data_IF_738604451144
#
_entry.id   IF_738604451144
#
_cell.length_a   1.000
_cell.length_b   1.000
_cell.length_c   1.000
_cell.angle_alpha   90.00
_cell.angle_beta   90.00
_cell.angle_gamma   90.00
#
_symmetry.space_group_name_H-M   'P 1'
#
loop_
_entity.id
_entity.type
_entity.pdbx_description
1 polymer ?
#
# COMPACT_ATOMS: atom_id res chain seq x y z
N UNK A 1 -6.67 -0.88 -8.18
CA UNK A 1 -7.82 -0.64 -7.00
C UNK A 1 -8.45 0.42 -8.07
N UNK A 2 -9.71 0.62 -7.69
CA UNK A 2 -10.71 1.50 -8.53
C UNK A 2 -10.34 2.43 -8.16
N UNK A 3 -10.45 2.83 -6.83
CA UNK A 3 -9.56 4.52 -6.52
C UNK A 3 -8.92 4.25 -5.33
N UNK A 4 -8.64 5.91 -4.92
CA UNK A 4 -7.85 6.19 -4.06
C UNK A 4 -8.37 5.12 -2.52
N UNK A 5 -9.49 5.60 -2.18
CA UNK A 5 -10.06 5.31 -1.34
C UNK A 5 -10.44 3.58 -0.67
N UNK A 6 -10.23 2.98 -1.75
CA UNK A 6 -9.78 1.26 -2.04
C UNK A 6 -8.67 0.90 -1.37
N UNK A 7 -7.36 1.81 -2.04
CA UNK A 7 -6.08 1.77 -1.26
C UNK A 7 -5.95 2.18 -0.15
N UNK A 8 -6.60 3.43 0.46
CA UNK A 8 -6.77 3.12 2.02
C UNK A 8 -7.13 2.48 2.85
N UNK A 9 -8.37 2.14 2.42
CA UNK A 9 -9.09 0.90 2.72
C UNK A 9 -7.91 -0.18 3.35
N UNK A 10 -7.65 -1.02 2.04
CA UNK A 10 -6.74 -2.25 2.06
C UNK A 10 -5.49 -2.18 2.94
N UNK A 11 -4.80 -0.72 2.58
CA UNK A 11 -3.92 -0.20 3.35
C UNK A 11 -4.04 -0.87 5.35
N UNK A 12 -4.69 -0.01 5.52
CA UNK A 12 -5.55 -0.18 6.90
C UNK A 12 -5.80 -1.54 7.25
N UNK A 13 -6.04 -2.41 6.40
CA UNK A 13 -6.81 -3.66 7.01
C UNK A 13 -5.22 -4.61 6.80
N UNK A 14 -4.43 -3.62 6.43
CA UNK A 14 -3.28 -4.64 5.64
C UNK A 14 -2.44 -5.39 6.82
N UNK A 15 -2.10 -4.54 8.27
CA UNK A 15 -1.82 -5.03 9.33
C UNK A 15 -2.40 -6.77 10.17
N UNK A 16 -3.59 -6.41 9.89
CA UNK A 16 -4.73 -7.47 10.51
C UNK A 16 -4.63 -8.84 9.44
N UNK A 17 -4.04 -8.96 8.34
CA UNK A 17 -3.69 -9.93 7.83
C UNK A 17 -2.27 -10.09 7.50
N UNK A 18 -1.42 -9.65 8.36
CA UNK A 18 -0.10 -9.78 8.31
C UNK A 18 0.66 -9.05 7.61
N UNK A 19 0.34 -8.33 6.78
CA UNK A 19 1.26 -7.69 6.05
C UNK A 19 0.99 -5.89 6.31
N UNK A 20 2.79 -5.39 6.54
CA UNK A 20 3.19 -4.50 6.56
C UNK A 20 3.40 -3.41 5.68
N UNK A 21 3.15 -2.07 6.10
CA UNK A 21 3.35 -0.68 5.09
C UNK A 21 4.62 -0.39 4.87
N UNK A 22 5.32 -0.39 3.38
CA UNK A 22 6.73 0.13 3.26
C UNK A 22 6.50 1.17 3.34
N UNK A 23 7.54 1.93 3.10
CA UNK A 23 7.76 3.58 3.36
C UNK A 23 6.86 4.65 3.95
N UNK A 24 6.21 4.17 4.90
CA UNK A 24 5.12 5.04 5.60
C UNK A 24 5.36 6.19 5.59
N UNK A 25 6.38 6.98 5.33
CA UNK A 25 6.90 8.35 5.29
C UNK A 25 6.77 8.68 3.95
N UNK A 26 6.54 7.99 3.37
CA UNK A 26 6.10 8.44 1.90
C UNK A 26 5.13 7.84 1.22
N UNK A 27 4.28 7.18 2.12
CA UNK A 27 3.25 6.61 1.36
C UNK A 27 2.31 8.31 1.42
N UNK A 28 1.33 8.36 0.44
CA UNK A 28 0.72 7.21 -0.72
C UNK A 28 1.70 7.18 -2.22
N UNK A 29 2.54 7.88 -1.78
CA UNK A 29 3.55 8.25 -2.84
C UNK A 29 4.94 8.01 -3.07
N UNK A 30 4.97 6.85 -2.55
CA UNK A 30 6.34 6.40 -2.78
C UNK A 30 6.80 6.09 -4.10
N UNK A 31 6.29 5.80 -4.87
CA UNK A 31 6.62 5.68 -5.84
C UNK A 31 6.31 7.47 -7.48
N UNK A 32 6.23 7.88 -6.58
CA UNK A 32 6.03 9.60 -7.35
C UNK A 32 5.09 10.25 -6.92
N UNK A 33 4.59 11.60 -7.28
CA UNK A 33 3.76 12.59 -6.36
C UNK A 33 2.40 11.91 -7.42
N UNK A 34 2.65 11.65 -8.80
CA UNK A 34 1.34 11.11 -9.52
C UNK A 34 1.09 10.17 -9.50
N UNK A 35 1.67 8.82 -8.81
CA UNK A 35 1.74 7.67 -8.22
C UNK A 35 0.72 7.36 -6.89
N UNK A 36 -0.47 6.83 -6.40
CA UNK A 36 -1.01 6.70 -5.93
C UNK A 36 -1.03 5.27 -5.44
N UNK A 37 -0.38 4.69 -4.43
CA UNK A 37 -0.12 3.63 -4.36
C UNK A 37 0.30 2.72 -2.62
N UNK A 38 -0.16 2.01 -2.45
CA UNK A 38 0.31 1.28 -0.89
C UNK A 38 1.58 0.04 -1.33
N UNK A 39 2.56 0.14 -0.72
CA UNK A 39 3.74 -0.87 -0.63
C UNK A 39 3.71 -1.77 0.53
N UNK A 40 3.05 -2.98 0.45
CA UNK A 40 3.13 -3.92 1.51
C UNK A 40 4.10 -4.71 1.12
N UNK A 41 4.39 -5.52 2.53
CA UNK A 41 5.50 -6.76 2.37
C UNK A 41 4.75 -7.61 3.96
N UNK A 42 4.86 -8.75 2.94
CA UNK A 42 4.52 -10.23 4.66
C UNK A 42 5.58 -10.69 5.36
N UNK A 43 5.48 -11.67 5.83
CA UNK A 43 6.20 -12.12 6.93
C UNK A 43 7.51 -12.96 6.22
N UNK A 44 7.45 -13.49 5.09
CA UNK A 44 7.92 -14.33 4.02
C UNK A 44 8.76 -12.60 3.24
N UNK A 45 8.77 -11.89 3.31
CA UNK A 45 9.41 -10.83 2.21
C UNK A 45 9.04 -10.68 0.81
N UNK A 46 7.63 -10.97 0.24
CA UNK A 46 6.83 -10.95 -0.83
C UNK A 46 6.47 -9.62 -0.40
N UNK A 47 6.80 -8.66 -1.46
CA UNK A 47 5.70 -7.55 -2.16
C UNK A 47 4.86 -7.09 -2.38
N UNK A 48 4.03 -6.50 -2.52
CA UNK A 48 3.05 -6.19 -3.33
C UNK A 48 2.40 -4.57 -3.23
N UNK A 49 1.76 -3.79 -4.26
CA UNK A 49 1.76 -2.48 -4.84
C UNK A 49 0.33 -2.91 -4.90
N UNK A 50 -0.42 -1.72 -4.04
CA UNK A 50 -1.91 -1.40 -4.15
C UNK A 50 -1.95 0.16 -4.71
N UNK A 51 -2.59 0.10 -6.30
CA UNK A 51 -2.27 1.33 -7.31
C UNK A 51 -3.62 1.01 -7.53
N UNK A 52 -4.12 2.53 -6.99
CA UNK A 52 -5.22 2.80 -7.53
C UNK A 52 -5.05 3.68 -9.00
N UNK A 53 -6.33 3.36 -9.79
CA UNK A 53 -6.62 3.42 -11.42
C UNK A 53 -7.51 4.77 -11.15
#
# INVERSE_FOLDING_TARGET
MRDRAEVDRLTALAPEHGWRLMFGDRHPHAGGEQHYAAYLEDAQGFEVELVAG
#
